data_IF_328324904635
#
_entry.id   IF_328324904635
#
_cell.length_a   1.000
_cell.length_b   1.000
_cell.length_c   1.000
_cell.angle_alpha   90.00
_cell.angle_beta   90.00
_cell.angle_gamma   90.00
#
_symmetry.space_group_name_H-M   'P 1'
#
loop_
_entity.id
_entity.type
_entity.pdbx_description
1 polymer ?
#
# COMPACT_ATOMS: atom_id res chain seq x y z
N UNK A 1 4.64 10.99 19.69
CA UNK A 1 3.21 10.28 20.00
C UNK A 1 3.05 9.27 19.01
N UNK A 2 3.77 7.78 19.57
CA UNK A 2 3.05 6.87 18.24
C UNK A 2 1.46 6.94 18.04
N UNK A 3 0.99 6.80 16.88
CA UNK A 3 -0.36 6.87 16.27
C UNK A 3 -1.11 5.53 16.66
N UNK A 4 -1.87 5.83 17.67
CA UNK A 4 -2.83 4.49 18.17
C UNK A 4 -4.11 4.26 17.19
N UNK A 5 -4.03 3.10 16.51
CA UNK A 5 -4.44 2.58 15.32
C UNK A 5 -5.63 3.06 15.25
N UNK A 6 -6.19 3.68 14.32
CA UNK A 6 -7.38 3.59 13.84
C UNK A 6 -8.08 3.04 13.02
N UNK A 7 -8.41 1.33 13.56
CA UNK A 7 -9.18 0.60 12.87
C UNK A 7 -10.49 0.46 13.23
N UNK A 8 -10.94 1.32 13.71
CA UNK A 8 -12.29 1.59 14.87
C UNK A 8 -13.29 0.49 13.28
N UNK A 9 -13.75 0.57 12.47
CA UNK A 9 -14.48 0.02 11.55
C UNK A 9 -14.26 -1.81 12.05
N UNK A 10 -12.74 -2.10 11.81
CA UNK A 10 -12.59 -3.80 11.99
C UNK A 10 -12.33 -4.37 13.78
N UNK A 11 -12.85 -3.30 14.39
CA UNK A 11 -13.52 -3.79 15.93
C UNK A 11 -14.69 -3.66 16.02
N UNK A 12 -15.48 -3.74 15.45
CA UNK A 12 -17.43 -4.32 15.12
C UNK A 12 -17.40 -5.80 15.10
N UNK A 13 -18.65 -5.89 15.47
CA UNK A 13 -19.03 -7.18 14.66
C UNK A 13 -18.72 -7.92 13.57
N UNK A 14 -18.63 -8.87 13.32
CA UNK A 14 -18.05 -9.25 11.68
C UNK A 14 -19.53 -8.88 10.74
N UNK A 15 -20.57 -9.40 11.36
CA UNK A 15 -21.95 -9.06 10.67
C UNK A 15 -21.71 -7.97 10.45
N UNK A 16 -21.31 -6.56 10.99
CA UNK A 16 -21.18 -5.22 11.03
C UNK A 16 -20.18 -5.02 10.05
N UNK A 17 -19.28 -5.14 10.13
CA UNK A 17 -18.35 -5.29 8.73
C UNK A 17 -18.58 -6.00 7.64
N UNK A 18 -18.90 -6.78 7.68
CA UNK A 18 -19.56 -7.59 6.27
C UNK A 18 -20.50 -6.59 5.75
N UNK A 19 -21.78 -6.21 6.24
CA UNK A 19 -23.01 -4.89 5.77
C UNK A 19 -22.40 -3.79 5.57
N UNK A 20 -21.31 -3.52 5.86
CA UNK A 20 -20.36 -2.06 5.88
C UNK A 20 -19.48 -2.41 4.39
N UNK A 21 -19.13 -3.22 4.64
CA UNK A 21 -18.34 -3.55 2.88
C UNK A 21 -18.95 -3.84 2.06
N UNK A 22 -20.35 -4.29 2.56
CA UNK A 22 -21.15 -4.57 0.69
C UNK A 22 -21.92 -3.33 0.61
N UNK A 23 -22.20 -2.69 1.25
CA UNK A 23 -23.11 -1.16 1.18
C UNK A 23 -22.37 -0.01 0.58
N UNK A 24 -20.78 0.00 1.16
CA UNK A 24 -19.51 0.49 0.33
C UNK A 24 -19.52 0.42 -0.53
N UNK A 25 -19.69 -1.13 -1.24
CA UNK A 25 -19.08 -1.34 -2.64
C UNK A 25 -19.99 -1.34 -3.56
N UNK A 26 -21.52 -1.54 -3.39
CA UNK A 26 -22.40 -0.85 -4.05
C UNK A 26 -22.52 0.74 -4.24
N UNK A 27 -22.68 1.05 -3.32
CA UNK A 27 -22.46 3.09 -3.31
C UNK A 27 -21.67 3.29 -4.46
N UNK A 28 -20.57 2.63 -4.27
CA UNK A 28 -19.15 2.61 -5.06
C UNK A 28 -19.12 2.83 -6.54
N UNK A 29 -19.77 0.93 -7.02
CA UNK A 29 -20.28 1.10 -8.08
C UNK A 29 -21.09 2.01 -8.47
N UNK A 30 -22.31 2.32 -8.00
CA UNK A 30 -23.40 2.63 -8.37
C UNK A 30 -22.88 4.14 -8.70
N UNK A 31 -22.04 5.02 -8.02
CA UNK A 31 -21.28 5.81 -8.54
C UNK A 31 -20.55 6.26 -9.24
N UNK A 32 -19.72 5.15 -9.39
CA UNK A 32 -18.81 4.79 -10.78
C UNK A 32 -19.82 4.75 -11.80
N UNK A 33 -20.83 4.20 -12.01
CA UNK A 33 -21.83 3.89 -13.15
C UNK A 33 -22.56 5.45 -13.51
N UNK A 34 -22.87 5.91 -12.47
CA UNK A 34 -23.94 7.08 -12.34
C UNK A 34 -22.55 8.55 -13.58
N UNK A 35 -21.11 8.60 -12.65
CA UNK A 35 -20.25 9.46 -13.83
C UNK A 35 -20.35 8.86 -14.93
N UNK A 36 -20.29 7.84 -15.74
CA UNK A 36 -20.48 7.09 -16.97
C UNK A 36 -21.70 7.37 -17.29
N UNK A 37 -22.86 7.58 -17.01
CA UNK A 37 -23.82 7.61 -17.38
C UNK A 37 -24.31 9.26 -17.93
N UNK A 38 -23.27 10.19 -17.25
CA UNK A 38 -23.55 11.44 -17.62
C UNK A 38 -22.38 11.73 -18.69
N UNK A 39 -21.91 10.95 -19.38
CA UNK A 39 -20.98 11.27 -20.72
C UNK A 39 -20.97 11.22 -22.12
N UNK A 40 -22.17 11.63 -22.29
CA UNK A 40 -22.34 11.88 -24.07
C UNK A 40 -21.47 12.30 -24.79
N UNK A 41 -20.10 12.32 -24.49
CA UNK A 41 -19.04 13.35 -25.09
C UNK A 41 -17.58 12.22 -25.10
N UNK A 42 -16.68 12.44 -25.86
CA UNK A 42 -15.24 11.90 -26.06
C UNK A 42 -14.41 12.05 -24.58
N UNK A 43 -14.84 13.33 -24.45
CA UNK A 43 -14.39 13.55 -22.82
C UNK A 43 -14.26 12.08 -21.63
N UNK A 44 -15.31 11.01 -22.06
CA UNK A 44 -15.51 10.62 -21.10
C UNK A 44 -14.42 9.24 -20.94
N UNK A 45 -13.32 9.24 -21.27
CA UNK A 45 -11.94 8.74 -21.15
C UNK A 45 -11.41 9.16 -19.87
N UNK A 46 -11.47 10.62 -19.96
CA UNK A 46 -10.85 11.13 -18.40
C UNK A 46 -11.33 10.69 -17.15
N UNK A 47 -12.61 10.71 -17.09
CA UNK A 47 -13.24 10.21 -16.03
C UNK A 47 -12.67 8.55 -16.02
N UNK A 48 -11.89 8.03 -16.47
CA UNK A 48 -11.60 6.44 -16.28
C UNK A 48 -10.98 6.27 -14.49
N UNK A 49 -9.67 7.20 -15.07
CA UNK A 49 -8.93 7.00 -13.34
C UNK A 49 -9.84 7.63 -12.11
N UNK A 50 -10.94 8.66 -12.84
CA UNK A 50 -11.79 8.39 -11.49
C UNK A 50 -12.10 8.07 -11.08
N UNK A 51 -13.02 6.96 -11.92
CA UNK A 51 -14.06 6.12 -11.70
C UNK A 51 -13.14 5.16 -10.68
N UNK A 52 -11.73 4.96 -11.71
CA UNK A 52 -11.04 3.29 -10.79
C UNK A 52 -10.68 3.93 -9.56
N UNK A 53 -10.53 4.77 -9.08
CA UNK A 53 -10.13 5.38 -8.50
C UNK A 53 -10.94 5.04 -7.12
N UNK A 54 -12.33 5.82 -7.33
CA UNK A 54 -13.64 5.44 -6.78
C UNK A 54 -13.98 3.73 -6.25
N UNK A 55 -13.66 2.67 -7.74
CA UNK A 55 -14.12 1.94 -7.59
C UNK A 55 -12.82 0.65 -6.08
N UNK A 56 -12.11 1.08 -6.56
CA UNK A 56 -10.80 0.53 -5.65
C UNK A 56 -10.98 1.11 -4.31
N UNK A 57 -11.18 2.62 -4.17
CA UNK A 57 -11.62 2.99 -2.85
C UNK A 57 -12.64 1.95 -1.95
N UNK A 58 -13.67 1.90 -2.63
CA UNK A 58 -15.09 1.33 -2.20
C UNK A 58 -14.72 -0.41 -2.13
N UNK A 59 -13.97 -0.97 -2.86
CA UNK A 59 -14.53 -2.37 -2.76
C UNK A 59 -12.63 -2.71 -1.50
N UNK A 60 -11.84 -1.89 -1.42
CA UNK A 60 -10.95 -2.09 -0.38
C UNK A 60 -11.19 -3.23 1.05
N UNK A 61 -12.30 -2.81 1.42
CA UNK A 61 -13.27 -3.12 2.38
C UNK A 61 -13.46 -4.51 2.47
N UNK A 62 -14.13 -4.64 1.48
CA UNK A 62 -14.64 -6.24 1.38
C UNK A 62 -13.38 -7.11 0.80
N UNK A 63 -12.52 -6.34 -0.32
CA UNK A 63 -11.22 -7.49 -0.34
C UNK A 63 -10.55 -7.80 0.59
N UNK A 64 -10.48 -7.34 1.80
CA UNK A 64 -9.84 -7.39 2.87
C UNK A 64 -10.64 -8.41 3.67
N UNK A 65 -11.88 -8.18 3.46
CA UNK A 65 -13.00 -9.72 4.67
C UNK A 65 -12.90 -10.82 3.84
N UNK A 66 -12.97 -10.94 2.49
CA UNK A 66 -12.38 -11.89 1.77
C UNK A 66 -11.30 -12.65 2.01
N UNK A 67 -10.20 -11.75 2.34
CA UNK A 67 -8.79 -12.67 2.34
C UNK A 67 -7.93 -11.97 0.97
N UNK A 68 -8.66 -11.59 0.43
CA UNK A 68 -7.66 -11.34 -1.18
C UNK A 68 -6.89 -10.16 -1.09
N UNK A 69 -7.07 -9.38 0.34
CA UNK A 69 -5.86 -8.02 0.82
C UNK A 69 -5.54 -9.00 2.14
N UNK A 70 -4.30 -9.28 1.81
CA UNK A 70 -3.64 -9.90 3.25
C UNK A 70 -3.26 -8.75 4.14
N UNK A 71 -3.31 -8.22 5.38
CA UNK A 71 -2.69 -7.21 6.06
C UNK A 71 -1.43 -7.46 6.82
N UNK A 72 -0.95 -7.25 6.60
CA UNK A 72 0.78 -7.54 7.19
C UNK A 72 0.99 -6.16 8.36
N UNK A 73 0.68 -4.91 8.00
CA UNK A 73 0.06 -3.70 8.87
C UNK A 73 -0.42 -3.13 7.89
N UNK A 74 -1.26 -2.07 8.71
CA UNK A 74 -1.97 -0.66 8.00
C UNK A 74 -1.63 -0.03 6.62
N UNK A 75 -0.18 -0.66 6.19
CA UNK A 75 0.50 -0.11 4.93
C UNK A 75 1.14 -1.13 4.16
N UNK A 76 1.05 -2.55 4.72
CA UNK A 76 1.77 -3.57 3.91
C UNK A 76 0.50 -4.57 3.55
N UNK A 77 0.15 -4.79 2.42
CA UNK A 77 -0.79 -5.07 2.10
C UNK A 77 -0.36 -6.70 1.01
N UNK A 78 -0.57 -7.98 1.24
CA UNK A 78 -0.27 -8.97 0.19
C UNK A 78 -1.15 -9.67 -0.52
N UNK A 79 -0.92 -9.58 -1.82
CA UNK A 79 -2.04 -10.55 -2.65
C UNK A 79 -0.77 -11.84 -2.80
N UNK A 80 -1.67 -12.90 -2.88
CA UNK A 80 -1.05 -14.16 -3.19
C UNK A 80 -1.53 -14.72 -4.66
N UNK A 81 -0.81 -14.15 -5.69
CA UNK A 81 -0.95 -14.21 -7.38
C UNK A 81 -0.92 -15.79 -7.96
N UNK A 82 0.31 -16.48 -6.84
CA UNK A 82 0.24 -18.23 -7.59
C UNK A 82 0.72 -18.59 -6.12
N UNK A 83 0.55 -20.10 -6.64
CA UNK A 83 1.67 -20.73 -5.52
C UNK A 83 3.03 -19.98 -5.25
N UNK A 84 3.08 -20.44 -4.38
CA UNK A 84 4.70 -19.49 -3.79
C UNK A 84 5.07 -18.04 -4.23
N UNK A 85 3.89 -17.37 -4.73
CA UNK A 85 4.20 -15.84 -5.37
C UNK A 85 3.54 -15.13 -4.79
N UNK A 86 3.80 -14.13 -3.78
CA UNK A 86 3.03 -12.97 -3.21
C UNK A 86 3.83 -11.70 -3.41
N UNK A 87 2.45 -10.97 -4.25
CA UNK A 87 2.92 -9.37 -4.28
C UNK A 87 2.36 -8.19 -3.35
N UNK A 88 3.47 -7.79 -2.99
CA UNK A 88 3.41 -6.31 -1.79
C UNK A 88 2.78 -4.95 -2.42
N UNK A 89 1.56 -4.88 -2.45
CA UNK A 89 1.35 -3.57 -2.06
C UNK A 89 1.34 -2.26 -1.13
N UNK A 90 1.53 -1.03 -1.55
CA UNK A 90 1.24 -0.15 0.16
C UNK A 90 -0.63 -0.46 0.41
N UNK A 91 -0.84 0.48 1.35
CA UNK A 91 -2.25 0.64 1.66
C UNK A 91 -2.97 1.61 0.82
N UNK A 92 -3.56 0.83 0.18
CA UNK A 92 -4.85 1.42 -0.56
C UNK A 92 -5.56 3.04 -0.24
N UNK A 93 -5.68 3.71 -0.81
CA UNK A 93 -6.84 4.81 -0.49
C UNK A 93 -7.64 4.98 0.66
N UNK A 94 -8.44 3.86 0.62
CA UNK A 94 -9.17 3.77 1.96
C UNK A 94 -8.43 3.55 3.14
N UNK A 95 -7.41 2.61 3.19
CA UNK A 95 -6.33 2.11 4.17
C UNK A 95 -5.67 4.06 4.56
N UNK A 96 -5.57 4.73 3.61
CA UNK A 96 -5.00 5.94 4.01
C UNK A 96 -6.14 7.00 5.03
N UNK A 97 -7.44 6.85 4.25
CA UNK A 97 -8.57 7.37 5.29
C UNK A 97 -8.59 7.20 6.50
N UNK A 98 -8.52 5.51 6.79
CA UNK A 98 -8.81 5.50 8.09
C UNK A 98 -7.44 5.48 9.01
N UNK A 99 -6.26 5.69 8.37
CA UNK A 99 -5.00 5.26 9.40
C UNK A 99 -4.46 6.84 9.96
N UNK A 100 -4.73 7.68 9.16
CA UNK A 100 -4.47 9.10 8.67
C UNK A 100 -5.01 9.91 8.26
N UNK A 101 -4.59 11.72 9.23
CA UNK A 101 -5.41 12.63 9.09
C UNK A 101 -5.03 13.33 8.43
N UNK A 102 -5.88 14.24 7.69
CA UNK A 102 -5.46 15.57 6.94
C UNK A 102 -3.81 15.76 7.18
N UNK A 103 -4.01 16.64 8.79
CA UNK A 103 -2.78 16.99 9.33
C UNK A 103 -1.42 16.59 9.70
N UNK A 104 -1.30 15.44 9.15
CA UNK A 104 -0.53 14.33 9.39
C UNK A 104 0.14 14.29 7.83
N UNK A 105 -0.50 15.22 7.08
CA UNK A 105 0.66 14.58 5.57
C UNK A 105 2.14 15.27 5.63
N UNK A 106 2.19 14.97 4.47
CA UNK A 106 4.37 15.13 4.32
C UNK A 106 4.57 13.87 5.15
N UNK A 107 5.79 14.90 5.79
CA UNK A 107 7.10 13.98 6.77
C UNK A 107 6.29 12.85 7.53
N UNK A 108 5.21 13.62 8.88
CA UNK A 108 4.55 12.41 9.69
C UNK A 108 3.76 11.31 8.47
N UNK A 109 3.13 11.26 7.32
CA UNK A 109 2.33 10.21 6.72
C UNK A 109 3.79 9.69 5.79
N UNK A 110 4.80 10.05 5.49
CA UNK A 110 5.90 9.77 4.96
C UNK A 110 6.12 8.55 5.75
N UNK A 111 6.22 9.20 7.25
CA UNK A 111 7.16 8.63 8.24
C UNK A 111 6.22 6.96 8.65
N UNK A 112 4.64 7.41 8.83
CA UNK A 112 3.89 5.91 8.76
C UNK A 112 3.83 5.06 8.03
N UNK A 113 4.13 5.46 6.71
CA UNK A 113 3.63 4.46 5.50
C UNK A 113 5.42 3.70 6.24
N UNK A 114 6.18 4.43 5.92
CA UNK A 114 8.14 4.09 5.87
C UNK A 114 7.71 2.45 7.21
N UNK A 115 7.51 2.99 8.43
CA UNK A 115 7.65 2.12 9.52
C UNK A 115 6.39 1.23 9.39
N UNK A 116 5.18 1.09 8.70
CA UNK A 116 4.88 0.24 8.84
C UNK A 116 4.72 -0.95 7.36
N UNK A 117 5.62 -0.10 6.65
CA UNK A 117 5.62 -1.13 5.72
C UNK A 117 6.53 -2.00 6.07
N UNK A 118 8.06 -1.82 7.06
CA UNK A 118 9.09 -2.36 7.73
C UNK A 118 8.38 -3.12 8.69
N UNK A 119 7.40 -2.90 9.62
CA UNK A 119 6.54 -3.77 10.51
C UNK A 119 5.83 -5.10 9.81
N UNK A 120 5.33 -4.74 8.45
CA UNK A 120 4.46 -5.61 8.00
C UNK A 120 5.82 -6.76 7.41
N UNK A 121 6.83 -6.44 6.62
CA UNK A 121 8.02 -7.18 6.27
C UNK A 121 8.47 -8.01 7.44
N UNK A 122 8.92 -7.57 8.67
CA UNK A 122 9.22 -8.06 9.86
C UNK A 122 8.22 -9.01 10.27
N UNK A 123 6.69 -8.89 10.36
CA UNK A 123 5.86 -10.10 10.42
C UNK A 123 5.73 -11.11 9.15
N UNK A 124 5.84 -10.62 7.95
CA UNK A 124 6.13 -12.00 7.09
C UNK A 124 7.69 -12.78 7.22
N UNK A 125 8.57 -11.78 7.95
CA UNK A 125 9.87 -12.78 8.30
C UNK A 125 9.46 -13.61 9.44
N UNK A 126 8.62 -12.99 10.64
CA UNK A 126 8.17 -13.69 11.62
C UNK A 126 7.67 -15.27 11.11
N UNK A 127 6.50 -14.84 10.60
CA UNK A 127 5.78 -15.89 9.96
C UNK A 127 6.58 -17.55 8.79
N UNK A 128 7.48 -17.02 8.20
CA UNK A 128 8.46 -17.75 7.69
C UNK A 128 9.56 -18.31 8.85
N UNK A 129 9.58 -17.83 9.41
CA UNK A 129 10.84 -18.62 11.02
C UNK A 129 9.88 -19.47 11.21
N UNK A 130 8.24 -19.27 11.57
CA UNK A 130 7.17 -20.24 12.13
C UNK A 130 6.82 -21.01 11.58
N UNK A 131 7.74 -21.40 10.31
CA UNK A 131 7.07 -22.05 9.05
C UNK A 131 6.11 -22.05 8.60
N UNK A 132 5.00 -20.92 8.84
CA UNK A 132 4.04 -20.85 8.46
C UNK A 132 3.82 -20.46 7.02
N UNK A 133 4.71 -19.74 6.37
CA UNK A 133 5.12 -19.77 5.06
C UNK A 133 6.47 -19.95 4.60
N UNK A 134 6.53 -20.98 3.03
CA UNK A 134 7.69 -21.20 2.63
C UNK A 134 8.84 -20.49 2.97
N UNK A 135 10.15 -20.85 2.95
CA UNK A 135 11.47 -20.10 2.74
C UNK A 135 12.00 -19.90 1.47
N UNK A 136 11.28 -20.85 0.49
CA UNK A 136 11.48 -20.45 -0.56
C UNK A 136 9.95 -19.40 -1.48
N UNK A 137 9.45 -19.07 -0.77
CA UNK A 137 8.32 -17.94 -1.04
C UNK A 137 8.98 -16.90 -2.03
N UNK A 138 8.50 -16.51 -2.91
CA UNK A 138 8.53 -15.65 -4.17
C UNK A 138 7.90 -14.37 -3.80
N UNK A 139 8.43 -13.43 -3.40
CA UNK A 139 7.94 -11.75 -2.64
C UNK A 139 8.60 -10.90 -3.56
N UNK A 140 7.28 -10.35 -4.55
CA UNK A 140 7.66 -9.33 -5.23
C UNK A 140 6.79 -8.02 -4.93
N UNK A 141 7.67 -6.75 -5.39
CA UNK A 141 6.71 -5.54 -5.20
C UNK A 141 6.75 -4.58 -6.36
N UNK A 142 6.00 -4.10 -6.81
CA UNK A 142 6.33 -2.74 -7.51
C UNK A 142 6.18 -1.00 -6.85
N UNK A 143 7.13 -0.40 -7.18
CA UNK A 143 7.38 0.74 -6.63
C UNK A 143 7.45 1.59 -7.14
N UNK A 144 7.25 3.02 -7.50
CA UNK A 144 7.51 4.36 -8.11
C UNK A 144 8.45 5.21 -6.79
N UNK A 145 8.20 3.94 -4.97
CA UNK A 145 9.29 5.11 -4.17
C UNK A 145 10.48 4.39 -3.41
N UNK A 146 10.60 3.34 -4.35
CA UNK A 146 12.07 2.61 -3.44
C UNK A 146 12.95 2.91 -4.72
N UNK A 147 13.95 3.31 -4.25
CA UNK A 147 15.04 3.54 -4.92
C UNK A 147 16.16 2.58 -4.75
N UNK A 148 17.03 2.16 -6.37
CA UNK A 148 17.93 0.72 -6.71
C UNK A 148 18.63 0.28 -5.90
N UNK A 149 18.94 1.10 -5.02
CA UNK A 149 20.09 1.27 -3.71
C UNK A 149 19.74 0.93 -2.79
N UNK A 150 18.50 1.12 -1.61
CA UNK A 150 17.54 1.11 -1.17
C UNK A 150 16.99 -0.32 -1.08
N UNK A 151 16.35 -1.06 -2.12
CA UNK A 151 15.81 -1.98 -2.42
C UNK A 151 17.19 -3.08 -2.27
N UNK A 152 18.25 -2.92 -3.09
CA UNK A 152 19.69 -4.02 -2.84
C UNK A 152 19.70 -4.14 -1.78
N UNK A 153 20.37 -2.82 -1.33
CA UNK A 153 20.29 -3.01 0.76
C UNK A 153 19.61 -3.62 1.19
N UNK A 154 18.11 -3.92 1.12
CA UNK A 154 17.31 -4.66 1.33
C UNK A 154 17.17 -6.22 0.83
N UNK A 155 18.55 -6.75 0.28
CA UNK A 155 18.37 -7.66 -0.25
C UNK A 155 17.20 -8.09 -1.43
N UNK A 156 16.45 -6.99 -1.83
CA UNK A 156 16.03 -7.20 -2.88
C UNK A 156 16.45 -6.87 -4.59
N UNK A 157 15.99 -8.02 -5.51
CA UNK A 157 17.13 -8.04 -6.52
C UNK A 157 16.05 -6.67 -7.27
N UNK A 158 16.07 -5.87 -8.06
CA UNK A 158 15.68 -4.89 -8.79
C UNK A 158 15.75 -5.47 -10.33
N UNK A 159 14.15 -5.63 -11.07
CA UNK A 159 14.02 -5.67 -12.03
C UNK A 159 12.95 -4.63 -13.00
N UNK A 160 13.52 -4.37 -14.27
CA UNK A 160 11.98 -3.52 -15.11
C UNK A 160 11.14 -3.74 -14.92
N UNK A 161 9.81 -3.20 -14.82
CA UNK A 161 8.42 -3.62 -14.95
C UNK A 161 8.20 -3.58 -16.47
N UNK A 162 7.42 -4.93 -16.96
CA UNK A 162 6.80 -5.03 -18.20
C UNK A 162 6.08 -4.20 -18.91
N UNK A 163 5.53 -4.10 -19.79
CA UNK A 163 4.71 -2.64 -20.62
C UNK A 163 3.34 -3.32 -20.26
N UNK A 164 2.14 -3.83 -19.84
CA UNK A 164 1.46 -4.21 -19.41
C UNK A 164 1.16 -3.78 -18.04
N UNK A 165 2.34 -3.64 -16.67
CA UNK A 165 2.11 -3.19 -15.86
C UNK A 165 2.34 -1.84 -16.06
N UNK A 166 3.29 -1.12 -16.36
CA UNK A 166 3.00 0.25 -16.60
C UNK A 166 1.88 0.72 -17.42
N UNK A 167 1.44 0.35 -17.79
CA UNK A 167 -0.58 0.77 -18.49
C UNK A 167 -1.20 0.49 -17.18
N UNK A 168 -1.26 0.13 -16.41
CA UNK A 168 -2.02 -0.49 -14.86
C UNK A 168 -1.83 1.30 -14.28
N UNK A 169 -0.46 0.86 -13.85
CA UNK A 169 -0.34 2.23 -13.49
C UNK A 169 -0.53 3.82 -14.01
N UNK A 170 -0.50 3.59 -15.05
CA UNK A 170 -1.10 4.49 -16.10
C UNK A 170 -2.54 4.82 -15.27
N UNK A 171 -3.58 4.01 -15.62
CA UNK A 171 -4.95 3.94 -14.93
C UNK A 171 -4.85 4.17 -13.59
N UNK A 172 -3.77 3.62 -12.80
CA UNK A 172 -4.03 4.17 -11.60
C UNK A 172 -3.51 5.24 -10.78
N UNK A 173 -2.93 6.30 -11.92
CA UNK A 173 -2.06 7.32 -11.93
C UNK A 173 -2.99 8.34 -11.04
N UNK A 174 -4.65 8.67 -11.03
CA UNK A 174 -4.80 9.43 -10.16
C UNK A 174 -4.97 9.29 -8.42
N UNK A 175 -4.98 8.19 -8.50
CA UNK A 175 -4.93 7.23 -7.08
C UNK A 175 -3.36 7.78 -6.31
N UNK A 176 -2.38 7.09 -7.21
CA UNK A 176 -1.09 7.54 -6.80
C UNK A 176 -0.39 8.74 -7.05
N UNK A 177 -1.03 9.82 -7.68
CA UNK A 177 -1.19 11.40 -7.26
C UNK A 177 -1.22 11.77 -5.96
N UNK A 178 -2.86 11.08 -5.82
CA UNK A 178 -3.37 11.47 -4.23
C UNK A 178 -2.23 10.88 -3.30
N UNK A 179 -2.23 9.73 -3.54
CA UNK A 179 -1.22 9.22 -2.14
C UNK A 179 -0.16 9.85 -2.34
N UNK A 180 0.58 9.97 -3.04
CA UNK A 180 1.70 10.66 -3.16
C UNK A 180 1.61 11.67 -2.81
N UNK A 181 1.07 12.63 -3.34
CA UNK A 181 1.03 14.33 -2.69
C UNK A 181 0.72 14.31 -1.21
N UNK A 182 -0.13 13.12 -0.51
CA UNK A 182 -0.46 13.41 0.76
C UNK A 182 1.10 13.36 1.64
N UNK A 183 1.49 11.98 1.18
CA UNK A 183 2.61 11.26 1.51
C UNK A 183 4.19 12.70 1.41
N UNK A 184 3.78 13.67 0.65
CA UNK A 184 4.44 15.42 0.16
C UNK A 184 4.31 16.16 0.70
N UNK A 185 3.26 16.18 1.28
CA UNK A 185 2.59 17.31 2.38
C UNK A 185 2.00 18.21 1.28
N UNK A 186 2.13 18.20 -0.22
CA UNK A 186 1.97 19.30 -1.27
C UNK A 186 1.44 18.24 -2.48
N UNK A 187 0.82 19.19 -3.42
CA UNK A 187 0.79 19.00 -4.63
C UNK A 187 2.08 18.41 -5.32
N UNK A 188 2.39 16.71 -5.30
CA UNK A 188 3.28 16.28 -6.24
C UNK A 188 3.32 15.38 -7.06
N UNK A 189 3.59 14.97 -8.06
CA UNK A 189 3.12 14.16 -9.60
C UNK A 189 4.43 13.08 -9.59
N UNK A 190 4.11 11.39 -9.37
CA UNK A 190 4.73 10.63 -8.88
C UNK A 190 5.30 9.87 -10.34
N UNK A 191 6.45 9.97 -10.49
CA UNK A 191 7.26 9.19 -11.43
C UNK A 191 6.76 7.96 -11.81
N UNK A 192 5.93 7.49 -12.77
CA UNK A 192 5.37 6.17 -13.02
C UNK A 192 6.29 5.72 -13.80
N UNK A 193 6.97 6.70 -14.64
CA UNK A 193 8.20 5.65 -15.91
C UNK A 193 9.20 5.56 -14.94
N UNK A 194 9.58 5.52 -14.11
CA UNK A 194 11.02 5.20 -12.84
C UNK A 194 10.33 4.15 -11.85
N UNK A 195 9.40 3.58 -12.12
CA UNK A 195 9.12 2.27 -11.45
C UNK A 195 9.69 1.00 -11.42
N UNK A 196 9.82 0.66 -10.26
CA UNK A 196 10.67 -0.62 -10.06
C UNK A 196 10.15 -1.83 -9.84
N UNK A 197 10.01 -2.81 -10.01
CA UNK A 197 9.85 -4.45 -9.80
C UNK A 197 10.89 -4.76 -9.10
N UNK A 198 10.94 -4.96 -7.78
CA UNK A 198 11.90 -5.58 -7.09
C UNK A 198 11.11 -6.81 -6.52
N UNK A 199 11.67 -8.42 -6.25
CA UNK A 199 12.39 -9.44 -6.13
C UNK A 199 12.69 -10.22 -4.94
N UNK A 200 12.71 -10.68 -3.86
CA UNK A 200 13.25 -11.43 -3.27
C UNK A 200 12.90 -12.52 -2.52
N UNK A 201 13.57 -13.74 -2.41
CA UNK A 201 13.13 -15.30 -1.66
C UNK A 201 12.91 -14.93 -0.39
N UNK A 202 12.18 -15.97 0.43
CA UNK A 202 11.67 -15.99 1.61
C UNK A 202 13.12 -16.00 2.57
N UNK A 203 14.07 -17.15 2.05
CA UNK A 203 15.30 -17.41 2.61
C UNK A 203 16.40 -15.80 2.60
N UNK A 204 16.19 -15.03 1.79
CA UNK A 204 17.12 -13.74 1.59
C UNK A 204 16.23 -12.81 2.57
N UNK A 205 14.79 -12.62 2.65
CA UNK A 205 14.40 -12.08 3.35
C UNK A 205 14.83 -11.69 4.87
N UNK A 206 14.72 -12.93 5.42
CA UNK A 206 14.95 -13.73 6.85
C UNK A 206 16.22 -13.26 7.27
N UNK A 207 17.26 -13.54 6.06
CA UNK A 207 18.70 -13.39 6.28
C UNK A 207 18.58 -11.73 6.03
N UNK A 208 17.65 -10.69 6.11
CA UNK A 208 17.80 -9.02 5.31
C UNK A 208 17.12 -8.30 7.39
N UNK A 209 16.41 -9.13 8.55
CA UNK A 209 15.75 -9.11 9.50
C UNK A 209 16.41 -7.88 10.18
N UNK A 210 17.62 -8.09 10.24
CA UNK A 210 18.85 -7.37 11.17
C UNK A 210 18.32 -5.71 10.54
N UNK A 211 19.17 -6.15 9.32
CA UNK A 211 18.46 -4.66 8.99
C UNK A 211 17.38 -3.75 8.40
N UNK A 212 16.66 -4.63 8.60
CA UNK A 212 15.26 -3.90 8.36
C UNK A 212 14.39 -3.65 9.86
N UNK A 213 15.36 -4.02 10.88
CA UNK A 213 15.07 -3.49 12.46
C UNK A 213 16.20 -2.42 12.47
N UNK A 214 17.29 -1.91 11.68
CA UNK A 214 18.12 -0.96 12.25
C UNK A 214 17.50 0.20 11.47
N UNK A 215 17.30 0.06 10.26
CA UNK A 215 16.47 1.07 8.89
C UNK A 215 15.33 1.70 10.07
N UNK A 216 14.18 0.59 10.63
CA UNK A 216 13.25 0.85 11.46
C UNK A 216 14.14 2.18 12.33
N UNK A 217 14.55 1.46 13.30
CA UNK A 217 14.82 2.12 14.49
C UNK A 217 15.45 3.73 14.29
N UNK A 218 16.31 3.43 13.14
CA UNK A 218 16.68 4.69 13.01
C UNK A 218 16.25 5.84 12.16
N UNK A 219 14.76 5.39 11.92
CA UNK A 219 13.74 6.55 11.53
C UNK A 219 12.84 7.12 12.50
N UNK A 220 12.95 5.97 13.45
CA UNK A 220 12.08 6.40 14.62
C UNK A 220 12.98 7.50 15.80
N UNK A 221 14.32 6.78 15.32
CA UNK A 221 15.24 7.77 16.48
C UNK A 221 15.35 9.35 16.00
N UNK A 222 14.96 9.43 14.39
CA UNK A 222 15.46 10.94 13.95
C UNK A 222 14.28 11.61 13.90
N UNK A 223 13.25 11.43 14.76
CA UNK A 223 11.63 12.38 14.62
C UNK A 223 12.21 13.01 16.53
N UNK A 224 12.48 11.76 16.94
CA UNK A 224 12.60 12.13 19.01
C UNK A 224 13.42 13.24 18.67
N UNK A 225 14.20 13.66 18.14
CA UNK A 225 15.35 14.69 18.30
C UNK A 225 14.64 15.78 17.53
N UNK A 226 13.40 15.67 16.46
CA UNK A 226 12.67 17.19 15.94
C UNK A 226 11.96 17.49 17.19
N UNK A 227 11.05 16.90 17.99
CA UNK A 227 10.58 17.53 18.84
C UNK A 227 11.00 17.85 19.89
N UNK A 228 12.33 17.32 20.43
CA UNK A 228 13.23 18.31 21.41
C UNK A 228 13.66 19.82 20.79
N UNK A 229 13.71 20.29 20.06
CA UNK A 229 14.42 21.45 18.99
C UNK A 229 13.11 22.60 19.04
N UNK A 230 11.93 22.04 18.94
CA UNK A 230 11.04 22.89 19.08
C UNK A 230 10.01 22.88 20.32
#
# INVERSE_FOLDING_TARGET
>A
MLLKNIRKIYTFPKTAQWLFAVIFSITGIILSFSILSFVYSPLWILAIPIIKTIGHFSIAPLMRLTGFLNYYSPMLLVVRTAYNKWELHNGTTFDYILNMKWKQKGADASKFIMINYLKGLLKIITEIEQKKVSNEITILGISYIINKKTAERLGFTVEKPGIYRRLLFFIDYFTLFLMYSFSKGRIAFPNIFKVKKVRITGNKLVASKEKIKQIMAGIINRHNHAEIIL
#
